data_IF_046703307746
#
_entry.id   IF_046703307746
#
_cell.length_a   1.000
_cell.length_b   1.000
_cell.length_c   1.000
_cell.angle_alpha   90.00
_cell.angle_beta   90.00
_cell.angle_gamma   90.00
#
_symmetry.space_group_name_H-M   'P 1'
#
loop_
_entity.id
_entity.type
_entity.pdbx_description
1 polymer ?
#
# COMPACT_ATOMS: atom_id res chain seq x y z
N UNK A 1 -37.13 0.98 -9.62
CA UNK A 1 -36.99 0.20 -8.62
C UNK A 1 -35.90 0.94 -7.59
N UNK A 2 -36.64 0.86 -6.15
CA UNK A 2 -36.15 1.50 -5.08
C UNK A 2 -34.41 0.68 -4.96
N UNK A 3 -35.02 -0.72 -4.82
CA UNK A 3 -33.15 -1.26 -4.59
C UNK A 3 -32.02 -1.09 -5.85
N UNK A 4 -32.54 -0.69 -6.98
CA UNK A 4 -31.26 -0.11 -7.44
C UNK A 4 -30.44 0.75 -6.62
N UNK A 5 -31.24 1.86 -6.14
CA UNK A 5 -31.16 2.97 -5.29
C UNK A 5 -29.96 3.08 -4.24
N UNK A 6 -30.34 2.08 -3.77
CA UNK A 6 -29.87 1.66 -2.24
C UNK A 6 -27.91 0.98 -2.52
N UNK A 7 -28.63 -0.46 -3.47
CA UNK A 7 -27.02 -0.88 -3.88
C UNK A 7 -25.68 -0.29 -4.49
N UNK A 8 -26.22 0.61 -4.89
CA UNK A 8 -25.05 2.13 -5.87
C UNK A 8 -25.16 2.82 -3.99
N UNK A 9 -25.38 3.23 -3.17
CA UNK A 9 -25.40 3.92 -2.36
C UNK A 9 -24.13 2.97 -1.48
N UNK A 10 -24.68 1.83 -0.92
CA UNK A 10 -23.37 0.98 -0.69
C UNK A 10 -22.18 1.04 -1.44
N UNK A 11 -22.48 0.24 -2.53
CA UNK A 11 -21.25 0.78 -2.93
C UNK A 11 -20.08 1.69 -3.14
N UNK A 12 -20.78 3.05 -3.84
CA UNK A 12 -20.02 4.28 -3.07
C UNK A 12 -19.39 4.44 -1.50
N UNK A 13 -20.60 3.80 -0.22
CA UNK A 13 -19.64 4.14 0.96
C UNK A 13 -18.44 3.15 0.81
N UNK A 14 -18.68 1.65 0.40
CA UNK A 14 -17.26 1.01 -0.15
C UNK A 14 -16.05 1.62 -0.73
N UNK A 15 -16.25 2.21 -1.51
CA UNK A 15 -15.77 2.56 -2.56
C UNK A 15 -14.87 3.95 -1.64
N UNK A 16 -15.14 4.99 -0.73
CA UNK A 16 -14.99 5.88 -0.29
C UNK A 16 -14.51 4.96 1.37
N UNK A 17 -14.58 3.99 1.85
CA UNK A 17 -14.05 3.62 2.59
C UNK A 17 -13.27 3.17 2.49
N UNK A 18 -12.83 2.44 1.26
CA UNK A 18 -11.38 1.94 0.55
C UNK A 18 -10.80 3.40 0.10
N UNK A 19 -10.77 4.54 -0.21
CA UNK A 19 -9.97 5.21 -0.56
C UNK A 19 -9.90 5.89 0.82
N UNK A 20 -10.36 6.01 2.12
CA UNK A 20 -10.03 6.29 3.31
C UNK A 20 -8.84 5.91 3.65
N UNK A 21 -8.53 4.23 3.46
CA UNK A 21 -7.86 3.20 4.16
C UNK A 21 -6.97 2.85 3.19
N UNK A 22 -6.59 3.78 2.18
CA UNK A 22 -5.77 3.37 0.91
C UNK A 22 -4.23 3.32 1.76
N UNK A 23 -3.20 2.46 1.15
CA UNK A 23 -2.17 1.72 2.23
C UNK A 23 -2.20 1.65 3.34
N UNK A 24 -3.46 1.80 4.13
CA UNK A 24 -3.46 0.89 5.72
C UNK A 24 -3.80 -0.78 5.34
N UNK A 25 -3.67 -1.68 6.33
CA UNK A 25 -3.92 -2.90 6.49
C UNK A 25 -5.52 -2.80 6.28
N UNK A 26 -5.73 -3.92 5.69
CA UNK A 26 -7.49 -4.20 5.46
C UNK A 26 -8.18 -5.18 5.48
N UNK A 27 -9.47 -5.38 6.18
CA UNK A 27 -10.39 -6.71 6.13
C UNK A 27 -11.13 -6.55 5.68
N UNK A 28 -12.28 -7.44 5.29
CA UNK A 28 -13.67 -7.36 5.07
C UNK A 28 -14.27 -7.30 6.16
N UNK A 29 -13.61 -7.85 7.19
CA UNK A 29 -14.41 -7.93 8.74
C UNK A 29 -14.15 -6.15 8.65
N UNK A 30 -13.14 -5.54 9.17
CA UNK A 30 -13.40 -4.23 9.22
C UNK A 30 -14.38 -3.22 8.87
N UNK A 31 -14.14 -3.72 7.45
CA UNK A 31 -15.63 -2.87 6.79
C UNK A 31 -17.26 -3.63 6.64
N UNK A 32 -17.34 -4.68 7.59
CA UNK A 32 -18.60 -5.13 7.95
C UNK A 32 -18.85 -4.27 9.45
N UNK A 33 -17.41 -4.52 10.25
CA UNK A 33 -18.18 -3.48 11.70
C UNK A 33 -18.18 -1.81 11.28
N UNK A 34 -17.65 -1.51 10.64
CA UNK A 34 -17.60 0.18 9.92
C UNK A 34 -19.02 0.29 9.35
N UNK A 35 -19.91 -0.65 8.70
CA UNK A 35 -20.91 -0.67 8.52
C UNK A 35 -22.46 -1.15 9.72
N UNK A 36 -21.82 -1.75 10.41
CA UNK A 36 -22.60 -2.01 11.65
C UNK A 36 -22.35 -0.72 12.43
N UNK A 37 -21.38 -0.22 12.72
CA UNK A 37 -21.61 1.54 13.27
C UNK A 37 -22.16 2.36 12.84
N UNK A 38 -22.97 2.07 11.39
CA UNK A 38 -23.49 2.58 11.31
C UNK A 38 -25.08 2.84 11.29
N UNK A 39 -25.47 1.70 11.87
CA UNK A 39 -26.73 0.85 11.97
C UNK A 39 -27.06 0.25 9.80
N UNK A 40 -26.29 -0.45 9.54
CA UNK A 40 -26.05 -0.81 8.72
C UNK A 40 -25.35 -2.35 8.22
N UNK A 41 -26.16 -3.43 8.01
CA UNK A 41 -26.10 -4.79 7.70
C UNK A 41 -25.50 -4.98 6.28
N UNK A 42 -24.54 -5.49 5.90
CA UNK A 42 -23.84 -5.84 4.65
C UNK A 42 -23.31 -7.47 5.06
N UNK A 43 -23.35 -8.68 4.17
CA UNK A 43 -23.02 -9.43 4.29
C UNK A 43 -21.59 -9.48 3.49
N UNK A 44 -20.79 -10.30 3.90
CA UNK A 44 -19.38 -10.80 3.23
C UNK A 44 -19.56 -11.19 1.82
N UNK A 45 -20.16 -11.69 1.51
CA UNK A 45 -20.37 -11.84 -0.03
C UNK A 45 -20.40 -10.83 -0.94
N UNK A 46 -21.49 -9.82 -0.38
CA UNK A 46 -22.01 -9.06 -1.04
C UNK A 46 -20.87 -7.80 -1.28
N UNK A 47 -20.16 -7.77 0.28
CA UNK A 47 -18.59 -6.42 0.17
C UNK A 47 -17.64 -7.33 -0.91
N UNK A 48 -17.45 -8.29 -0.37
CA UNK A 48 -16.31 -9.39 -1.61
C UNK A 48 -16.58 -8.87 -3.16
N UNK A 49 -18.17 -8.60 -3.42
CA UNK A 49 -18.24 -8.71 -4.80
C UNK A 49 -17.89 -7.06 -5.29
N UNK A 50 -18.30 -5.88 -3.87
CA UNK A 50 -18.08 -4.88 -4.53
C UNK A 50 -16.81 -4.48 -4.71
N UNK A 51 -15.91 -5.35 -3.86
CA UNK A 51 -14.10 -4.80 -3.71
C UNK A 51 -14.19 -5.63 -5.39
N UNK A 52 -14.38 -6.90 -5.52
CA UNK A 52 -13.87 -7.30 -7.27
C UNK A 52 -14.79 -6.40 -8.19
N UNK A 53 -15.82 -5.52 -8.02
CA UNK A 53 -15.66 -4.42 -9.37
C UNK A 53 -15.27 -3.68 -8.84
N UNK A 54 -14.69 -3.07 -7.97
CA UNK A 54 -13.41 -1.97 -7.73
C UNK A 54 -12.18 -2.24 -8.14
N UNK A 55 -11.99 -3.82 -8.26
CA UNK A 55 -10.74 -4.20 -8.65
C UNK A 55 -11.13 -4.26 -10.40
N UNK A 56 -11.85 -4.97 -10.64
CA UNK A 56 -12.05 -4.96 -12.58
C UNK A 56 -12.14 -3.54 -12.85
N UNK A 57 -12.69 -2.78 -12.30
CA UNK A 57 -12.96 -1.57 -12.83
C UNK A 57 -11.12 -0.85 -13.27
N UNK A 58 -10.31 -1.22 -12.35
CA UNK A 58 -8.91 -0.85 -12.31
C UNK A 58 -8.65 0.65 -11.14
N UNK A 59 -10.01 0.80 -10.06
CA UNK A 59 -9.99 1.95 -9.39
C UNK A 59 -8.65 1.81 -8.08
N UNK A 60 -9.13 0.64 -7.76
CA UNK A 60 -7.84 0.71 -6.90
C UNK A 60 -7.26 -1.29 -7.50
N UNK A 61 -6.29 -1.26 -6.70
CA UNK A 61 -5.62 -2.73 -6.57
C UNK A 61 -5.41 -3.15 -4.80
N UNK A 62 -5.75 -4.71 -5.09
CA UNK A 62 -5.57 -5.40 -4.28
C UNK A 62 -4.21 -5.76 -4.09
N UNK A 63 -3.03 -5.54 -2.73
CA UNK A 63 -2.01 -5.73 -2.05
C UNK A 63 -1.72 -6.87 -1.18
N UNK A 64 -1.42 -8.22 -1.77
CA UNK A 64 -1.48 -9.15 -0.65
C UNK A 64 -0.38 -9.20 0.16
N UNK A 65 -0.14 -9.70 1.08
CA UNK A 65 1.11 -9.65 2.08
C UNK A 65 1.71 -11.11 1.86
N UNK A 66 3.10 -10.77 2.03
CA UNK A 66 4.05 -11.82 1.82
C UNK A 66 5.13 -11.97 2.96
N UNK A 67 4.66 -13.41 3.34
CA UNK A 67 6.17 -13.30 4.29
C UNK A 67 7.35 -13.82 3.88
N UNK A 68 8.19 -12.77 4.49
CA UNK A 68 9.70 -12.52 3.57
C UNK A 68 10.51 -13.62 4.63
N UNK A 69 10.36 -14.10 4.84
CA UNK A 69 11.03 -15.88 5.72
C UNK A 69 10.42 -16.79 4.98
N UNK A 70 9.16 -17.09 5.62
CA UNK A 70 8.89 -18.49 4.64
C UNK A 70 8.39 -18.47 3.25
N UNK A 71 8.62 -17.15 2.36
CA UNK A 71 8.62 -16.93 1.26
C UNK A 71 7.30 -17.48 0.45
N UNK A 72 6.25 -16.72 1.16
CA UNK A 72 4.54 -17.55 0.61
C UNK A 72 3.78 -16.03 0.74
N UNK A 73 2.55 -16.05 0.28
CA UNK A 73 1.66 -15.32 0.21
C UNK A 73 0.65 -15.66 1.40
N UNK A 74 0.56 -14.55 2.41
CA UNK A 74 -0.38 -14.77 3.53
C UNK A 74 -1.58 -14.30 3.16
N UNK A 75 -2.86 -15.46 3.52
CA UNK A 75 -3.78 -15.41 3.66
C UNK A 75 -4.81 -13.89 4.48
N UNK A 76 -5.72 -13.82 4.21
CA UNK A 76 -6.37 -13.10 5.04
C UNK A 76 -6.39 -11.01 4.61
N UNK A 77 -5.45 -10.03 5.74
CA UNK A 77 -5.23 -8.81 5.71
C UNK A 77 -4.40 -8.62 4.59
N UNK A 78 -5.18 -7.43 3.73
CA UNK A 78 -4.09 -6.86 3.06
C UNK A 78 -3.79 -5.65 2.66
N UNK A 79 -3.54 -4.85 1.79
CA UNK A 79 -3.64 -3.11 1.62
C UNK A 79 -4.13 -3.06 0.18
N UNK A 80 -4.92 -2.20 -0.01
CA UNK A 80 -5.48 -0.85 -1.32
C UNK A 80 -4.67 0.08 -1.75
N UNK A 81 -4.08 -0.18 -2.93
CA UNK A 81 -3.31 0.93 -3.43
C UNK A 81 -4.40 1.37 -4.64
N UNK A 82 -4.73 3.09 -4.86
CA UNK A 82 -5.53 3.75 -5.75
C UNK A 82 -4.33 3.96 -6.84
N UNK A 83 -5.35 3.73 -7.89
CA UNK A 83 -4.69 4.05 -9.38
C UNK A 83 -4.75 5.08 -9.44
N UNK A 84 -5.62 6.57 -9.07
CA UNK A 84 -5.43 7.87 -9.18
C UNK A 84 -5.30 8.42 -7.48
N UNK A 85 -4.57 8.88 -7.53
CA UNK A 85 -4.66 9.84 -6.19
C UNK A 85 -5.27 10.65 -6.11
N UNK A 86 -6.14 11.47 -7.23
CA UNK A 86 -6.83 12.68 -7.51
C UNK A 86 -8.63 11.49 -6.73
N UNK A 87 -8.58 10.52 -6.86
CA UNK A 87 -10.06 10.23 -5.65
C UNK A 87 -9.90 11.08 -4.50
N UNK A 88 -8.64 10.75 -3.85
CA UNK A 88 -8.65 11.59 -2.77
C UNK A 88 -8.98 12.85 -2.48
N UNK A 89 -8.64 13.74 -3.48
CA UNK A 89 -8.99 15.15 -3.54
C UNK A 89 -10.48 15.15 -3.46
N UNK A 90 -10.83 15.21 -5.09
CA UNK A 90 -12.06 14.73 -5.19
C UNK A 90 -13.39 14.35 -4.37
N UNK A 91 -12.96 13.59 -3.54
CA UNK A 91 -14.17 13.05 -2.25
C UNK A 91 -13.68 13.97 -1.10
N UNK A 92 -12.42 14.80 -0.98
CA UNK A 92 -12.21 15.06 0.45
C UNK A 92 -11.78 16.52 0.09
N UNK A 93 -11.73 17.58 -0.87
CA UNK A 93 -11.17 18.89 -1.42
C UNK A 93 -11.06 19.30 0.43
N UNK A 94 -9.45 19.66 0.67
CA UNK A 94 -9.11 20.89 1.78
C UNK A 94 -8.76 19.96 2.73
N UNK A 95 -8.58 18.42 2.57
CA UNK A 95 -8.21 17.86 3.67
C UNK A 95 -6.50 17.28 3.65
N UNK A 96 -5.76 17.74 4.17
CA UNK A 96 -4.54 17.19 4.40
C UNK A 96 -4.05 15.49 4.61
N UNK A 97 -4.72 14.87 3.81
CA UNK A 97 -3.78 13.44 3.79
C UNK A 97 -2.57 13.28 4.04
N UNK A 98 -2.12 12.27 4.80
CA UNK A 98 -0.62 11.86 5.46
C UNK A 98 0.28 12.17 4.30
N UNK A 99 0.78 13.23 4.04
CA UNK A 99 1.87 13.17 2.54
C UNK A 99 2.47 11.50 2.40
N UNK A 100 3.16 10.81 3.52
CA UNK A 100 3.85 9.50 3.54
C UNK A 100 2.55 8.48 2.87
N UNK A 101 1.21 8.52 3.37
CA UNK A 101 1.01 7.46 2.19
C UNK A 101 0.57 7.55 0.96
N UNK A 102 0.51 9.16 0.33
CA UNK A 102 0.59 9.53 -0.98
C UNK A 102 1.60 9.29 -1.59
N UNK A 103 2.89 9.07 -0.84
CA UNK A 103 4.19 8.83 -1.59
C UNK A 103 4.24 7.43 -1.59
N UNK A 104 3.73 6.34 -0.46
CA UNK A 104 3.56 5.00 -0.70
C UNK A 104 2.25 4.67 -1.67
N UNK A 105 2.14 5.32 -2.06
CA UNK A 105 0.60 4.89 -3.27
C UNK A 105 1.59 5.24 -4.59
N UNK A 106 2.11 6.51 -4.59
CA UNK A 106 2.65 7.12 -5.48
C UNK A 106 4.09 5.81 -6.35
N UNK A 107 4.69 5.41 -5.47
CA UNK A 107 6.00 4.73 -5.49
C UNK A 107 4.94 2.98 -5.66
N UNK A 108 3.96 2.60 -4.92
CA UNK A 108 3.22 1.24 -5.65
C UNK A 108 3.13 1.15 -7.35
N UNK A 109 2.25 2.46 -7.49
CA UNK A 109 1.86 2.68 -9.01
C UNK A 109 3.02 2.80 -9.67
N UNK A 110 4.71 3.60 -9.54
CA UNK A 110 5.46 3.43 -10.48
C UNK A 110 5.76 1.58 -10.28
N UNK A 111 6.14 0.76 -9.47
CA UNK A 111 6.97 -0.22 -9.37
C UNK A 111 5.56 -1.57 -10.52
N UNK A 112 4.56 -0.72 -10.00
CA UNK A 112 3.13 -1.74 -11.19
C UNK A 112 3.51 -1.46 -12.96
N UNK A 113 3.93 -0.06 -12.94
CA UNK A 113 3.99 0.45 -14.41
C UNK A 113 5.47 -0.02 -15.09
N UNK A 114 6.66 -0.70 -14.05
CA UNK A 114 7.44 -1.10 -14.40
C UNK A 114 7.33 -2.54 -14.67
N UNK A 115 6.43 -3.45 -14.39
CA UNK A 115 5.94 -5.01 -14.60
C UNK A 115 6.18 -5.50 -13.37
N UNK A 116 6.52 -4.62 -12.08
CA UNK A 116 6.57 -5.66 -10.84
C UNK A 116 5.60 -6.13 -10.09
N UNK A 117 5.76 -7.09 -9.74
CA UNK A 117 4.20 -8.23 -9.04
C UNK A 117 4.62 -7.64 -7.60
N UNK A 118 3.96 -7.23 -6.85
CA UNK A 118 4.45 -6.30 -5.45
C UNK A 118 2.92 -6.95 -4.83
N UNK A 119 3.78 -6.61 -3.14
CA UNK A 119 3.38 -7.76 -2.27
C UNK A 119 3.46 -6.31 -1.21
N UNK A 120 2.77 -6.28 0.00
CA UNK A 120 3.23 -5.71 1.32
C UNK A 120 3.71 -7.11 2.16
N UNK A 121 5.57 -6.49 2.61
CA UNK A 121 6.23 -7.66 3.09
C UNK A 121 5.76 -7.48 4.62
N UNK A 122 6.24 -8.78 4.92
CA UNK A 122 5.95 -9.04 6.83
C UNK A 122 6.97 -10.13 6.85
N UNK A 123 8.03 -9.66 8.19
CA UNK A 123 8.86 -10.01 8.32
C UNK A 123 8.97 -9.79 9.90
N UNK A 124 8.20 -11.13 10.62
CA UNK A 124 8.18 -11.13 12.06
C UNK A 124 7.28 -10.36 12.59
N UNK A 125 7.69 -9.35 13.62
CA UNK A 125 6.39 -8.41 13.96
C UNK A 125 6.45 -6.81 12.68
N UNK A 126 7.25 -6.77 12.19
CA UNK A 126 7.31 -5.86 11.43
C UNK A 126 6.63 -5.87 9.79
N UNK A 127 6.65 -4.87 9.14
CA UNK A 127 6.19 -4.40 7.59
C UNK A 127 7.70 -3.77 6.99
N UNK A 128 7.34 -4.45 6.08
CA UNK A 128 8.30 -3.85 4.57
C UNK A 128 7.18 -3.22 3.95
N UNK A 129 7.19 -1.77 3.29
CA UNK A 129 6.25 -1.36 2.50
C UNK A 129 5.68 -2.36 1.15
N UNK A 130 6.87 -2.59 0.43
CA UNK A 130 6.53 -3.23 -0.73
C UNK A 130 8.36 -4.55 -0.42
N UNK A 131 7.76 -6.16 -0.89
CA UNK A 131 8.12 -6.92 -1.59
C UNK A 131 7.90 -6.61 -2.95
N UNK A 132 8.76 -6.30 -4.33
CA UNK A 132 8.34 -6.50 -5.62
C UNK A 132 9.48 -7.19 -6.57
N UNK A 133 8.53 -7.97 -7.63
CA UNK A 133 9.22 -9.33 -7.75
C UNK A 133 9.04 -8.78 -9.04
N UNK A 134 10.28 -8.94 -10.49
CA UNK A 134 9.63 -9.40 -11.70
C UNK A 134 11.29 -10.16 -11.97
N UNK A 135 10.26 -11.27 -12.64
CA UNK A 135 11.26 -12.42 -13.11
C UNK A 135 12.40 -13.29 -12.34
N UNK A 136 13.56 -13.00 -12.25
CA UNK A 136 14.34 -13.91 -11.48
C UNK A 136 14.65 -12.47 -9.88
N UNK A 137 14.25 -11.04 -10.46
CA UNK A 137 14.49 -10.22 -9.36
C UNK A 137 13.72 -9.82 -8.29
N UNK A 138 13.97 -9.89 -7.23
CA UNK A 138 13.33 -9.79 -5.71
C UNK A 138 14.35 -7.91 -5.34
N UNK A 139 13.14 -6.99 -5.19
CA UNK A 139 13.48 -6.12 -4.54
C UNK A 139 12.34 -6.13 -3.40
N UNK A 140 13.35 -5.49 -2.17
CA UNK A 140 12.50 -4.66 -1.05
C UNK A 140 12.51 -3.00 -0.89
N UNK A 141 11.66 -2.24 -0.45
CA UNK A 141 11.34 -0.52 -0.47
C UNK A 141 10.37 -0.66 0.75
N UNK A 142 11.30 -0.15 1.24
CA UNK A 142 10.54 0.83 2.68
C UNK A 142 10.64 2.56 1.90
N UNK A 143 9.28 3.16 2.46
CA UNK A 143 9.14 4.46 1.71
C UNK A 143 8.95 5.44 3.49
N UNK A 144 9.59 6.39 3.30
CA UNK A 144 9.37 7.71 4.15
C UNK A 144 9.11 9.01 3.36
N UNK A 145 8.11 9.57 4.16
CA UNK A 145 8.01 10.81 3.43
C UNK A 145 9.08 11.73 3.50
N UNK A 146 10.03 11.58 4.34
CA UNK A 146 11.38 12.58 4.88
C UNK A 146 12.11 11.81 6.07
N UNK A 147 13.19 11.85 6.44
CA UNK A 147 13.97 10.63 7.41
C UNK A 147 14.81 12.23 7.69
N UNK A 148 14.31 13.60 8.30
CA UNK A 148 14.90 14.91 9.02
C UNK A 148 16.09 14.44 10.45
N UNK A 149 15.08 12.98 11.30
CA UNK A 149 15.99 12.74 12.76
C UNK A 149 16.78 11.55 12.67
N UNK A 150 17.64 11.31 13.22
CA UNK A 150 18.29 9.93 13.52
C UNK A 150 17.39 8.91 13.63
N UNK A 151 16.35 9.11 14.43
CA UNK A 151 15.09 8.34 15.09
C UNK A 151 14.30 7.62 13.89
N UNK A 152 13.60 8.61 13.17
CA UNK A 152 12.94 8.40 12.20
C UNK A 152 14.14 7.35 10.91
N UNK A 153 15.21 8.01 10.48
CA UNK A 153 15.95 7.07 9.93
C UNK A 153 15.95 5.49 10.87
N UNK A 154 16.39 5.35 11.83
CA UNK A 154 16.76 3.94 12.68
C UNK A 154 15.45 3.19 12.37
N UNK A 155 14.14 4.06 12.64
CA UNK A 155 13.03 3.18 12.53
C UNK A 155 12.22 2.63 11.25
N UNK A 156 12.77 3.58 9.45
CA UNK A 156 12.65 3.23 8.64
C UNK A 156 13.77 1.94 8.41
N UNK A 157 15.10 2.10 8.88
CA UNK A 157 15.79 1.19 8.25
C UNK A 157 15.49 -0.07 8.90
N UNK A 158 14.48 -0.05 10.17
CA UNK A 158 15.25 -1.41 10.93
C UNK A 158 14.18 -2.30 10.73
N UNK A 159 12.68 -2.40 9.14
CA UNK A 159 12.17 -3.04 9.07
C UNK A 159 13.32 -4.02 7.59
N UNK A 160 13.87 -3.23 6.76
CA UNK A 160 14.42 -4.04 6.13
C UNK A 160 15.83 -4.45 6.32
N UNK A 161 16.95 -3.90 8.08
CA UNK A 161 17.84 -4.24 8.03
C UNK A 161 17.49 -5.72 9.54
N UNK A 162 16.40 -5.92 9.33
CA UNK A 162 15.47 -7.36 10.03
C UNK A 162 15.68 -8.66 8.56
N UNK A 163 15.76 -8.71 7.33
CA UNK A 163 16.12 -9.36 6.65
C UNK A 163 16.83 -9.84 6.37
N UNK A 164 17.42 -11.31 6.24
CA UNK A 164 18.70 -11.62 6.35
C UNK A 164 19.07 -12.12 4.72
N UNK A 165 18.11 -12.02 4.03
CA UNK A 165 18.87 -12.27 2.73
C UNK A 165 19.75 -11.38 1.76
N UNK A 166 20.01 -11.61 0.52
CA UNK A 166 20.74 -10.83 -0.02
C UNK A 166 20.14 -9.86 -1.50
N UNK A 167 18.76 -9.64 -1.89
CA UNK A 167 18.34 -9.06 -2.36
C UNK A 167 18.46 -7.57 -2.54
N UNK A 168 18.20 -6.95 -3.15
CA UNK A 168 18.17 -5.45 -3.22
C UNK A 168 17.63 -5.10 -2.00
N UNK A 169 17.66 -3.75 -1.04
CA UNK A 169 16.93 -3.48 -0.18
C UNK A 169 16.76 -2.02 -0.46
N UNK A 170 16.00 -1.40 -0.41
CA UNK A 170 16.25 0.39 -1.12
C UNK A 170 15.05 1.40 0.25
N UNK A 171 15.82 2.55 0.82
CA UNK A 171 14.83 3.37 1.20
C UNK A 171 14.33 4.38 0.45
N UNK A 172 13.27 4.44 0.19
CA UNK A 172 12.65 5.79 -0.95
C UNK A 172 11.65 6.91 0.06
N UNK A 173 12.38 8.16 -0.90
CA UNK A 173 12.16 9.51 0.09
C UNK A 173 12.12 10.59 -0.44
N UNK A 174 11.42 11.72 -0.22
CA UNK A 174 11.25 13.07 -0.47
C UNK A 174 12.46 13.82 -0.11
N UNK A 175 13.18 13.42 0.92
CA UNK A 175 14.69 14.02 1.24
C UNK A 175 15.78 14.64 -0.08
N UNK A 176 15.89 15.89 -0.07
CA UNK A 176 16.20 16.51 -1.18
C UNK A 176 18.23 15.84 -1.40
N UNK A 177 18.53 15.55 -0.13
CA UNK A 177 19.93 15.08 -0.21
C UNK A 177 19.97 13.40 -0.12
N UNK A 178 21.00 13.06 -1.32
CA UNK A 178 20.95 11.37 -0.93
C UNK A 178 21.46 11.15 0.36
N UNK A 179 21.27 9.84 0.53
CA UNK A 179 21.86 9.84 2.52
C UNK A 179 23.04 8.83 1.80
N UNK A 180 23.69 8.56 2.63
CA UNK A 180 24.82 7.16 2.51
C UNK A 180 23.98 5.75 2.83
N UNK A 181 24.82 4.97 2.35
CA UNK A 181 24.17 3.68 2.16
C UNK A 181 24.65 2.99 3.30
N UNK A 182 23.58 2.19 4.19
CA UNK A 182 23.56 1.88 5.30
C UNK A 182 23.74 0.61 5.53
N UNK A 183 24.33 -0.86 5.73
CA UNK A 183 24.34 -2.10 6.00
C UNK A 183 24.02 -2.78 4.59
N UNK A 184 23.96 -2.03 3.40
CA UNK A 184 23.76 -2.80 1.93
C UNK A 184 22.83 -2.20 1.44
N UNK A 185 21.59 -1.14 2.40
CA UNK A 185 20.48 -0.48 1.86
C UNK A 185 21.01 0.53 1.34
N UNK A 186 20.21 1.02 0.40
CA UNK A 186 20.35 2.34 -0.59
C UNK A 186 19.38 3.29 -0.14
N UNK A 187 19.49 4.06 -0.38
CA UNK A 187 18.51 5.70 -0.57
C UNK A 187 18.53 5.82 -1.52
N UNK A 188 17.11 5.89 -1.86
CA UNK A 188 17.06 6.64 -3.37
C UNK A 188 15.73 7.89 -3.69
N UNK A 189 16.14 8.46 -3.68
CA UNK A 189 15.18 10.41 -3.78
C UNK A 189 13.88 9.76 -4.88
N UNK A 190 12.48 9.86 -4.22
CA UNK A 190 11.51 9.26 -4.68
C UNK A 190 11.33 9.92 -6.35
N UNK A 191 12.21 10.67 -6.91
CA UNK A 191 11.83 11.33 -8.45
C UNK A 191 13.03 10.55 -9.08
N UNK A 192 13.71 9.79 -8.45
CA UNK A 192 15.00 8.84 -9.04
C UNK A 192 14.53 7.31 -8.94
N UNK A 193 13.16 7.16 -8.68
CA UNK A 193 13.21 5.31 -8.03
C UNK A 193 12.97 5.00 -9.35
N UNK A 194 12.57 5.57 -10.77
CA UNK A 194 12.90 5.06 -12.32
C UNK A 194 14.13 4.25 -12.91
N UNK A 195 15.59 4.72 -11.73
CA UNK A 195 17.00 4.49 -12.33
C UNK A 195 16.94 3.19 -11.43
N UNK A 196 16.40 2.74 -10.56
CA UNK A 196 16.48 1.87 -10.07
C UNK A 196 15.99 0.30 -10.63
N UNK A 197 14.62 0.70 -11.22
CA UNK A 197 13.53 0.06 -11.76
C UNK A 197 13.80 -0.69 -13.33
N UNK A 198 14.57 0.22 -13.91
CA UNK A 198 14.56 -0.51 -15.26
C UNK A 198 15.61 -1.80 -15.58
#
# INVERSE_FOLDING_TARGET
SPSRGLGDVYKRQVFIYLVNNASNLFSIQNVINFFKSKNRKVSYDTLSNYLSYIEEAFLAYKTERYNIKGKEVLAGNCKYYLNDLAFKNFLYPGFAYGVGYLLENAVYIELRRFGFQVYVGAIRDKEVDFVAMKDDRIIYIQVAYMMETEETMEREYASLLSIADSYEKYVVSMDEVQLPSREGIRHVQAWNLSEILK
#
